data_IF_288778624098
#
_entry.id   IF_288778624098
#
_cell.length_a   1.000
_cell.length_b   1.000
_cell.length_c   1.000
_cell.angle_alpha   90.00
_cell.angle_beta   90.00
_cell.angle_gamma   90.00
#
_symmetry.space_group_name_H-M   'P 1'
#
loop_
_entity.id
_entity.type
_entity.pdbx_description
1 polymer ?
#
# COMPACT_ATOMS: atom_id res chain seq x y z
N UNK A 1 2.86 18.77 -8.50
CA UNK A 1 3.34 17.66 -8.40
C UNK A 1 3.15 17.13 -6.93
N UNK A 2 2.51 15.73 -6.87
CA UNK A 2 2.32 15.08 -5.54
C UNK A 2 3.54 14.27 -4.68
N UNK A 3 3.96 15.31 -4.04
CA UNK A 3 5.00 15.00 -2.85
C UNK A 3 4.46 15.07 -1.25
N UNK A 4 2.69 15.16 -1.56
CA UNK A 4 2.17 14.34 -0.37
C UNK A 4 2.49 13.39 0.07
N UNK A 5 3.03 13.60 1.61
CA UNK A 5 3.22 12.02 2.37
C UNK A 5 1.58 11.66 2.99
N UNK A 6 1.13 10.99 3.03
CA UNK A 6 -0.42 10.37 2.96
C UNK A 6 -0.22 9.31 3.77
N UNK A 7 -1.03 9.83 5.37
CA UNK A 7 -1.91 8.83 6.24
C UNK A 7 -1.77 7.40 5.90
N UNK A 8 -1.75 6.72 6.65
CA UNK A 8 -2.74 5.14 6.67
C UNK A 8 -4.05 5.05 6.11
N UNK A 9 -4.71 6.29 6.89
CA UNK A 9 -5.89 6.11 6.27
C UNK A 9 -6.30 6.70 5.09
N UNK A 10 -5.73 7.65 4.66
CA UNK A 10 -5.83 8.01 3.33
C UNK A 10 -5.24 7.11 2.15
N UNK A 11 -4.25 6.60 2.47
CA UNK A 11 -3.96 5.65 1.44
C UNK A 11 -4.90 4.10 1.64
N UNK A 12 -4.97 3.82 2.88
CA UNK A 12 -6.35 3.21 2.51
C UNK A 12 -7.79 3.19 1.90
N UNK A 13 -7.83 4.95 1.73
CA UNK A 13 -8.98 5.04 1.34
C UNK A 13 -8.58 5.25 -0.34
N UNK A 14 -7.46 5.44 -0.70
CA UNK A 14 -7.16 5.43 -2.50
C UNK A 14 -7.26 3.85 -2.45
N UNK A 15 -6.88 2.95 -1.68
CA UNK A 15 -6.49 1.12 -1.97
C UNK A 15 -7.82 0.47 -2.30
N UNK A 16 -9.24 1.02 -1.22
CA UNK A 16 -10.47 0.54 -1.21
C UNK A 16 -9.74 0.01 -0.59
N UNK A 17 -9.10 -0.35 0.36
CA UNK A 17 -8.78 -1.48 1.44
C UNK A 17 -9.26 -1.72 3.26
N UNK A 18 -9.27 -2.87 3.42
CA UNK A 18 -9.77 -3.23 4.79
C UNK A 18 -8.52 -3.05 6.02
N UNK A 19 -8.82 -2.29 7.20
CA UNK A 19 -7.51 -2.57 7.69
C UNK A 19 -6.83 -3.26 8.36
N UNK A 20 -7.37 -4.65 8.23
CA UNK A 20 -6.19 -6.16 8.40
C UNK A 20 -5.56 -5.99 7.21
N UNK A 21 -6.15 -6.14 6.00
CA UNK A 21 -5.05 -6.29 4.38
C UNK A 21 -4.77 -5.08 4.36
N UNK A 22 -4.64 -3.64 4.65
CA UNK A 22 -3.49 -3.18 4.68
C UNK A 22 -2.10 -2.96 5.88
N UNK A 23 -2.62 -3.64 6.47
CA UNK A 23 -1.63 -3.87 7.47
C UNK A 23 -0.90 -5.11 7.53
N UNK A 24 -1.65 -6.25 6.44
CA UNK A 24 -0.83 -7.40 5.69
C UNK A 24 -0.15 -7.08 4.64
N UNK A 25 -0.79 -5.83 3.91
CA UNK A 25 0.29 -5.19 2.61
C UNK A 25 1.43 -4.94 3.01
N UNK A 26 1.33 -3.64 4.02
CA UNK A 26 2.43 -2.97 4.40
C UNK A 26 3.40 -4.17 5.25
N UNK A 27 3.16 -5.00 5.85
CA UNK A 27 3.99 -6.06 6.45
C UNK A 27 4.19 -6.85 5.41
N UNK A 28 4.02 -7.06 4.21
CA UNK A 28 4.39 -8.12 3.11
C UNK A 28 4.20 -9.33 2.95
N UNK A 29 2.97 -9.58 4.11
CA UNK A 29 2.07 -11.00 4.38
C UNK A 29 0.77 -11.03 3.80
N UNK A 30 0.71 -10.14 2.80
CA UNK A 30 -0.58 -10.34 1.69
C UNK A 30 0.35 -10.86 0.81
N UNK A 31 -0.72 -12.72 0.63
CA UNK A 31 -0.40 -13.06 -0.43
C UNK A 31 -0.05 -12.64 -2.13
N UNK A 32 0.64 -13.16 -2.63
CA UNK A 32 -0.06 -12.55 -4.34
C UNK A 32 0.68 -10.79 -4.07
N UNK A 33 0.81 -10.16 -3.64
CA UNK A 33 0.97 -8.94 -3.56
C UNK A 33 2.72 -8.73 -2.87
N UNK A 34 3.40 -7.90 -3.25
CA UNK A 34 4.77 -7.41 -3.17
C UNK A 34 3.93 -6.38 -1.86
N UNK A 35 5.16 -6.24 -0.76
CA UNK A 35 4.83 -5.39 0.44
C UNK A 35 4.56 -3.59 -0.10
N UNK A 36 3.93 -3.08 0.37
CA UNK A 36 3.93 -1.74 0.08
C UNK A 36 4.96 -0.50 0.63
N UNK A 37 5.65 -0.05 -0.44
CA UNK A 37 6.53 1.05 0.23
C UNK A 37 6.40 2.04 1.04
N UNK A 38 6.52 1.85 2.89
CA UNK A 38 6.02 2.34 3.58
C UNK A 38 7.77 3.54 3.96
N UNK A 39 7.21 4.60 4.83
CA UNK A 39 8.51 5.40 4.95
C UNK A 39 7.56 5.32 6.83
N UNK A 40 8.65 4.70 7.34
CA UNK A 40 8.29 4.75 9.01
C UNK A 40 9.38 5.80 10.01
N UNK A 41 8.90 6.64 10.02
CA UNK A 41 8.92 7.94 11.41
C UNK A 41 8.93 7.59 12.70
N UNK A 42 9.90 6.38 13.31
CA UNK A 42 9.44 6.40 14.55
C UNK A 42 8.17 4.89 14.75
N UNK A 43 7.02 5.65 15.22
CA UNK A 43 5.75 4.50 15.17
C UNK A 43 4.63 4.80 14.26
N UNK A 44 4.84 6.16 13.87
CA UNK A 44 4.38 6.28 12.44
C UNK A 44 4.44 5.58 11.32
N UNK A 45 3.69 5.51 10.66
CA UNK A 45 3.82 5.22 9.05
C UNK A 45 3.17 5.95 8.07
N UNK A 46 4.09 6.28 7.40
CA UNK A 46 3.73 7.15 5.84
C UNK A 46 3.86 6.59 4.69
N UNK A 47 2.88 6.59 3.85
CA UNK A 47 2.92 6.49 2.64
C UNK A 47 3.12 7.78 1.92
N UNK A 48 4.33 7.52 0.91
CA UNK A 48 4.01 8.66 -0.28
C UNK A 48 3.39 8.35 -1.18
N UNK A 49 2.70 9.45 -2.18
CA UNK A 49 1.74 9.05 -2.31
C UNK A 49 2.05 8.86 -4.19
N UNK A 50 3.17 9.31 -4.67
CA UNK A 50 4.16 9.11 -5.86
C UNK A 50 4.25 7.46 -6.10
N UNK A 51 4.81 7.41 -4.27
CA UNK A 51 5.31 5.45 -4.61
C UNK A 51 3.73 4.67 -4.37
N UNK A 52 2.51 5.21 -3.70
CA UNK A 52 2.19 4.11 -3.68
C UNK A 52 0.90 4.24 -5.17
N UNK A 53 0.93 5.34 -5.89
CA UNK A 53 0.50 5.39 -7.73
C UNK A 53 1.77 4.47 -8.26
N UNK A 54 2.81 4.53 -8.17
CA UNK A 54 3.82 3.76 -8.74
C UNK A 54 4.21 2.15 -8.53
N UNK A 55 3.71 1.52 -6.95
CA UNK A 55 2.90 0.55 -6.93
C UNK A 55 1.36 -0.27 -7.64
N UNK A 56 0.57 0.96 -7.61
CA UNK A 56 -0.43 0.51 -7.96
C UNK A 56 -0.10 0.46 -10.05
N UNK A 57 0.38 0.81 -10.18
CA UNK A 57 0.87 0.79 -11.52
C UNK A 57 1.51 -0.27 -12.09
N UNK A 58 2.35 -0.80 -10.78
CA UNK A 58 2.70 -2.25 -10.99
C UNK A 58 2.09 -3.35 -10.81
N UNK A 59 1.54 -3.45 -12.08
CA UNK A 59 0.31 -4.98 -12.38
C UNK A 59 0.76 -6.09 -11.66
N UNK A 60 2.03 -6.37 -11.38
CA UNK A 60 2.52 -7.66 -11.56
C UNK A 60 3.24 -7.62 -9.80
N UNK A 61 3.02 -6.48 -9.11
CA UNK A 61 2.93 -6.84 -7.63
C UNK A 61 2.03 -6.81 -6.72
N UNK A 62 0.57 -7.42 -7.32
CA UNK A 62 -0.50 -8.06 -6.51
C UNK A 62 -1.16 -8.84 -7.23
N UNK A 63 -0.56 -9.92 -7.51
CA UNK A 63 -1.29 -11.08 -8.28
C UNK A 63 -2.20 -11.66 -6.87
N UNK A 64 -2.93 -11.17 -6.31
CA UNK A 64 -3.79 -11.54 -5.41
C UNK A 64 -4.92 -12.63 -6.25
N UNK A 65 -4.51 -13.64 -6.74
CA UNK A 65 -5.57 -14.35 -7.53
C UNK A 65 -6.94 -14.16 -7.54
N UNK A 66 -7.41 -13.68 -9.05
CA UNK A 66 -8.11 -13.77 -9.72
C UNK A 66 -9.23 -15.37 -9.54
N UNK A 67 -8.97 -15.89 -8.50
CA UNK A 67 -9.66 -16.71 -8.20
C UNK A 67 -11.39 -16.77 -7.91
N UNK A 68 -11.78 -16.53 -9.39
CA UNK A 68 -13.03 -17.01 -9.66
C UNK A 68 -14.00 -17.35 -8.49
#
# INVERSE_FOLDING_TARGET
MPNSLLNPKEARTILQMSPATFSRLINGKLPGCSALPVARIGRKILVKESTLYAWLEDREKCSAAVSK
#
